data_IF_085127095878
#
_entry.id   IF_085127095878
#
_cell.length_a   1.000
_cell.length_b   1.000
_cell.length_c   1.000
_cell.angle_alpha   90.00
_cell.angle_beta   90.00
_cell.angle_gamma   90.00
#
_symmetry.space_group_name_H-M   'P 1'
#
loop_
_entity.id
_entity.type
_entity.pdbx_description
1 polymer ?
#
# COMPACT_ATOMS: atom_id res chain seq x y z
N UNK A 1 -10.26 -8.36 13.97
CA UNK A 1 -10.22 -9.42 13.66
C UNK A 1 -9.55 -10.38 14.91
N UNK A 2 -7.96 -10.42 14.45
CA UNK A 2 -7.02 -10.95 15.62
C UNK A 2 -7.34 -10.90 16.76
N UNK A 3 -7.32 -10.01 17.31
CA UNK A 3 -7.21 -9.73 19.25
C UNK A 3 -8.63 -10.30 20.00
N UNK A 4 -9.83 -10.03 18.60
CA UNK A 4 -11.45 -10.34 18.85
C UNK A 4 -11.02 -11.81 18.57
N UNK A 5 -10.87 -12.71 17.64
CA UNK A 5 -10.30 -13.96 17.16
C UNK A 5 -9.90 -14.88 17.99
N UNK A 6 -8.55 -14.09 18.87
CA UNK A 6 -7.88 -14.74 19.84
C UNK A 6 -8.61 -15.22 21.06
N UNK A 7 -8.98 -13.46 21.46
CA UNK A 7 -10.15 -13.58 22.94
C UNK A 7 -11.36 -14.69 22.54
N UNK A 8 -12.12 -14.83 21.48
CA UNK A 8 -12.97 -15.72 21.73
C UNK A 8 -12.98 -17.27 21.16
N UNK A 9 -12.06 -17.57 20.78
CA UNK A 9 -10.82 -18.99 21.10
C UNK A 9 -10.51 -19.46 22.18
N UNK A 10 -9.49 -18.46 23.31
CA UNK A 10 -8.83 -19.32 24.21
C UNK A 10 -9.90 -18.49 25.64
N UNK A 11 -10.75 -17.54 25.58
CA UNK A 11 -11.74 -17.42 26.56
C UNK A 11 -12.77 -17.86 26.90
N UNK A 12 -13.96 -17.92 25.40
CA UNK A 12 -15.37 -18.58 25.11
C UNK A 12 -15.08 -20.31 24.43
N UNK A 13 -14.18 -20.36 24.86
CA UNK A 13 -13.58 -22.48 24.82
C UNK A 13 -14.71 -22.64 23.12
N UNK A 14 -14.57 -21.98 22.46
CA UNK A 14 -15.70 -21.84 21.38
C UNK A 14 -15.42 -23.21 20.55
N UNK A 15 -13.99 -23.76 20.42
CA UNK A 15 -13.62 -25.01 19.79
C UNK A 15 -14.68 -26.29 20.37
N UNK A 16 -14.75 -26.19 21.84
CA UNK A 16 -15.27 -27.30 22.40
C UNK A 16 -16.74 -27.14 22.47
N UNK A 17 -17.64 -25.79 21.87
CA UNK A 17 -19.06 -25.55 22.42
C UNK A 17 -19.49 -26.26 20.64
N UNK A 18 -20.66 -27.36 20.91
CA UNK A 18 -21.41 -27.86 20.05
C UNK A 18 -22.97 -26.76 19.89
N UNK A 19 -23.05 -25.82 20.23
CA UNK A 19 -24.26 -25.01 20.28
C UNK A 19 -24.44 -24.16 18.62
N UNK A 20 -25.19 -24.56 18.19
CA UNK A 20 -25.90 -24.74 16.67
C UNK A 20 -25.65 -22.59 16.64
N UNK A 21 -26.16 -21.95 17.88
CA UNK A 21 -25.94 -20.37 17.62
C UNK A 21 -24.48 -19.64 17.58
N UNK A 22 -23.52 -20.96 17.74
CA UNK A 22 -22.32 -20.24 18.09
C UNK A 22 -21.80 -20.60 16.97
N UNK A 23 -21.98 -20.80 15.93
CA UNK A 23 -21.66 -21.34 15.03
C UNK A 23 -20.66 -20.58 14.03
N UNK A 24 -21.45 -19.02 13.71
CA UNK A 24 -21.09 -18.02 13.36
C UNK A 24 -19.64 -16.86 14.25
N UNK A 25 -19.84 -17.64 15.28
CA UNK A 25 -18.88 -16.95 15.88
C UNK A 25 -17.30 -17.63 16.08
N UNK A 26 -17.72 -18.95 15.96
CA UNK A 26 -16.41 -20.25 15.71
C UNK A 26 -15.95 -19.57 14.42
N UNK A 27 -16.64 -19.76 13.10
CA UNK A 27 -16.22 -19.62 11.95
C UNK A 27 -15.41 -18.09 11.99
N UNK A 28 -16.35 -17.33 12.05
CA UNK A 28 -15.91 -15.72 12.13
C UNK A 28 -14.07 -15.90 13.18
N UNK A 29 -14.54 -16.27 14.37
CA UNK A 29 -12.87 -16.52 15.18
C UNK A 29 -12.25 -17.24 14.28
N UNK A 30 -12.07 -18.17 13.80
CA UNK A 30 -10.91 -19.15 12.80
C UNK A 30 -10.59 -18.33 11.77
N UNK A 31 -11.30 -17.99 10.95
CA UNK A 31 -11.52 -17.05 9.78
C UNK A 31 -10.67 -15.70 10.12
N UNK A 32 -10.61 -14.97 10.82
CA UNK A 32 -9.88 -14.31 11.75
C UNK A 32 -8.65 -13.85 11.87
N UNK A 33 -8.40 -15.22 12.57
CA UNK A 33 -7.08 -15.99 13.04
C UNK A 33 -6.13 -16.04 11.94
N UNK A 34 -6.62 -16.67 10.96
CA UNK A 34 -6.22 -17.51 9.85
C UNK A 34 -5.62 -15.98 8.96
N UNK A 35 -6.73 -14.96 8.74
CA UNK A 35 -6.46 -14.15 7.54
C UNK A 35 -5.70 -13.16 8.39
N UNK A 36 -5.46 -13.23 9.47
CA UNK A 36 -4.93 -12.17 10.88
C UNK A 36 -3.57 -11.62 10.02
N UNK A 37 -2.42 -12.79 9.80
CA UNK A 37 -1.36 -12.36 9.47
C UNK A 37 -1.06 -12.06 8.05
N UNK A 38 -1.65 -12.31 6.95
CA UNK A 38 -1.89 -12.07 5.92
C UNK A 38 -2.08 -10.22 5.26
N UNK A 39 -3.37 -10.47 6.36
CA UNK A 39 -4.03 -8.85 5.88
C UNK A 39 -2.95 -8.34 6.72
N UNK A 40 -2.07 -8.10 7.85
CA UNK A 40 -1.27 -7.02 8.23
C UNK A 40 -0.48 -7.24 7.18
N UNK A 41 0.40 -8.09 6.87
CA UNK A 41 1.46 -7.70 5.50
C UNK A 41 1.15 -6.73 4.85
N UNK A 42 -0.27 -7.66 4.08
CA UNK A 42 -1.18 -6.43 3.08
C UNK A 42 -1.10 -5.19 3.72
N UNK A 43 -1.58 -4.75 4.74
CA UNK A 43 -2.08 -3.31 5.26
C UNK A 43 -0.40 -2.21 5.30
N UNK A 44 0.59 -3.20 5.75
CA UNK A 44 2.09 -2.50 5.50
C UNK A 44 2.69 -2.46 4.47
N UNK A 45 2.39 -3.20 3.29
CA UNK A 45 2.83 -3.15 2.14
C UNK A 45 2.00 -1.83 1.45
N UNK A 46 1.02 -1.93 2.01
CA UNK A 46 0.15 -0.98 1.61
C UNK A 46 0.25 0.66 1.71
N UNK A 47 0.82 0.63 2.85
CA UNK A 47 1.32 1.54 3.28
C UNK A 47 1.54 3.39 2.38
N UNK A 48 2.90 2.47 1.43
CA UNK A 48 3.35 3.38 0.61
C UNK A 48 2.61 4.29 -0.45
N UNK A 49 1.64 3.50 -0.98
CA UNK A 49 0.68 4.07 -2.04
C UNK A 49 -0.68 4.92 -1.08
N UNK A 50 -0.54 4.68 0.35
CA UNK A 50 -1.89 6.23 1.00
C UNK A 50 -1.59 7.54 0.89
N UNK A 51 -1.91 8.42 0.68
CA UNK A 51 -1.75 10.06 0.53
C UNK A 51 -0.89 10.56 1.80
N UNK A 52 -1.27 10.02 2.89
CA UNK A 52 -0.08 10.78 4.00
C UNK A 52 0.82 10.06 4.17
N UNK A 53 0.77 8.37 4.49
CA UNK A 53 2.00 7.50 4.82
C UNK A 53 3.31 8.10 3.66
N UNK A 54 2.41 7.16 2.35
CA UNK A 54 3.35 7.55 1.38
C UNK A 54 4.34 8.89 0.85
N UNK A 55 3.22 10.17 1.50
CA UNK A 55 4.30 11.43 1.64
C UNK A 55 5.13 11.18 2.51
N UNK A 56 5.13 10.89 3.85
CA UNK A 56 6.07 10.75 4.73
C UNK A 56 7.58 9.67 4.12
N UNK A 57 7.18 8.75 3.82
CA UNK A 57 8.12 7.46 3.30
C UNK A 57 8.91 8.37 2.37
N UNK A 58 8.19 8.51 1.47
CA UNK A 58 9.27 9.87 0.51
C UNK A 58 9.62 10.72 1.07
N UNK A 59 9.44 11.66 2.17
CA UNK A 59 10.11 12.64 2.59
C UNK A 59 11.27 11.88 3.32
N UNK A 60 11.22 10.62 4.42
CA UNK A 60 12.35 9.92 4.78
C UNK A 60 13.66 9.79 4.07
N UNK A 61 13.01 9.14 2.70
CA UNK A 61 13.89 8.21 1.96
C UNK A 61 14.43 9.84 1.37
N UNK A 62 13.80 10.77 1.00
CA UNK A 62 14.80 12.28 0.43
C UNK A 62 15.60 12.84 1.15
N UNK A 63 15.42 12.61 2.81
CA UNK A 63 15.88 13.55 3.77
C UNK A 63 17.47 12.01 4.07
N UNK A 64 17.37 11.25 4.19
CA UNK A 64 18.16 9.86 3.85
C UNK A 64 18.18 9.03 2.85
N UNK A 65 19.40 9.52 2.10
CA UNK A 65 19.34 9.05 0.64
C UNK A 65 19.75 7.62 0.85
N UNK A 66 20.82 7.35 1.76
CA UNK A 66 21.25 6.02 2.05
C UNK A 66 19.92 4.74 2.35
N UNK A 67 19.21 5.25 2.73
CA UNK A 67 18.29 4.56 3.21
C UNK A 67 16.98 4.34 1.97
N UNK A 68 16.84 5.89 1.18
CA UNK A 68 15.92 5.46 0.54
C UNK A 68 16.30 5.57 -1.19
N UNK A 69 16.15 6.99 -1.55
CA UNK A 69 16.35 6.51 -2.82
C UNK A 69 17.67 7.29 -3.42
N UNK A 70 18.85 6.82 -4.69
CA UNK A 70 19.85 7.56 -5.11
C UNK A 70 19.24 8.80 -5.69
N UNK A 71 20.73 9.23 -5.64
CA UNK A 71 20.11 10.92 -5.78
C UNK A 71 20.21 11.59 -7.30
N UNK A 72 19.56 11.51 -7.62
CA UNK A 72 19.32 12.29 -9.23
C UNK A 72 17.92 13.61 -8.46
N UNK A 73 18.01 14.63 -8.88
CA UNK A 73 17.68 16.05 -8.31
C UNK A 73 16.63 16.92 -9.67
N UNK A 74 15.39 16.95 -9.01
CA UNK A 74 14.35 17.82 -9.37
C UNK A 74 12.62 17.79 -9.67
N UNK A 75 12.03 18.19 -9.18
CA UNK A 75 10.59 18.14 -9.78
C UNK A 75 9.39 16.78 -10.07
N UNK A 76 8.14 16.55 -9.28
CA UNK A 76 7.26 15.62 -9.40
C UNK A 76 6.22 16.07 -10.08
N UNK A 77 5.90 15.44 -11.43
CA UNK A 77 4.54 15.27 -11.56
C UNK A 77 4.00 14.24 -10.35
N UNK A 78 2.66 14.67 -9.74
CA UNK A 78 1.83 13.81 -8.73
C UNK A 78 1.18 12.44 -9.52
N UNK A 79 1.43 10.99 -8.87
CA UNK A 79 0.49 9.91 -8.92
C UNK A 79 0.54 9.78 -10.30
N UNK A 80 1.02 10.20 -11.75
CA UNK A 80 0.84 9.25 -12.98
C UNK A 80 1.48 8.45 -12.96
N UNK A 81 3.15 8.90 -13.10
CA UNK A 81 4.08 7.83 -13.43
C UNK A 81 4.24 6.36 -13.36
N UNK A 82 2.99 5.65 -13.22
CA UNK A 82 3.37 4.28 -12.77
C UNK A 82 4.28 3.28 -14.03
N UNK A 83 4.80 3.52 -14.73
CA UNK A 83 5.99 3.24 -15.51
C UNK A 83 7.04 3.04 -15.22
N UNK A 84 7.77 3.91 -14.02
CA UNK A 84 8.70 3.85 -13.35
C UNK A 84 8.95 3.26 -12.05
N UNK A 85 9.96 2.50 -11.86
CA UNK A 85 10.15 2.00 -10.06
C UNK A 85 9.62 3.20 -9.15
N UNK A 86 8.69 2.80 -8.12
CA UNK A 86 8.32 3.36 -7.22
C UNK A 86 9.71 4.48 -6.62
N UNK A 87 11.04 3.75 -6.55
CA UNK A 87 12.50 4.08 -6.20
C UNK A 87 12.58 5.47 -6.77
N UNK A 88 12.09 5.68 -8.50
CA UNK A 88 12.59 6.98 -9.37
C UNK A 88 11.45 7.48 -9.91
N UNK A 89 10.02 7.45 -9.10
CA UNK A 89 9.05 7.95 -9.38
C UNK A 89 9.00 9.52 -9.25
N UNK A 90 9.79 10.10 -8.12
CA UNK A 90 10.39 11.52 -7.31
C UNK A 90 11.26 12.04 -8.23
N UNK A 91 12.35 11.52 -8.79
CA UNK A 91 13.38 11.90 -9.22
C UNK A 91 13.66 12.68 -10.79
N UNK A 92 14.12 13.30 -10.77
CA UNK A 92 14.00 13.89 -12.27
C UNK A 92 15.42 13.14 -13.31
N UNK A 93 14.96 13.15 -14.46
CA UNK A 93 15.62 12.32 -15.69
C UNK A 93 16.86 13.45 -15.29
N UNK A 94 17.99 13.07 -15.92
CA UNK A 94 19.28 13.96 -16.09
C UNK A 94 18.83 14.18 -17.25
N UNK A 95 19.20 15.67 -17.58
CA UNK A 95 19.10 16.46 -18.49
C UNK A 95 20.11 16.43 -20.20
N UNK A 96 19.88 16.48 -21.03
CA UNK A 96 20.87 16.34 -22.47
C UNK A 96 20.94 17.94 -22.62
N UNK A 97 22.26 18.08 -22.74
CA UNK A 97 23.43 19.24 -22.78
C UNK A 97 22.88 20.10 -23.82
N UNK A 98 22.34 21.33 -23.23
CA UNK A 98 21.85 22.68 -23.06
C UNK A 98 20.57 22.91 -22.97
N UNK A 99 19.90 23.28 -21.95
CA UNK A 99 19.00 24.39 -20.99
C UNK A 99 18.74 24.22 -20.41
N UNK A 100 17.55 25.21 -19.96
CA UNK A 100 17.55 25.72 -17.87
C UNK A 100 16.12 25.12 -17.66
N UNK A 101 16.06 25.58 -16.40
CA UNK A 101 15.18 25.01 -16.00
C UNK A 101 13.14 25.51 -16.12
N UNK A 102 12.72 24.44 -16.63
CA UNK A 102 10.88 24.90 -16.47
C UNK A 102 10.21 23.68 -16.28
N UNK A 103 9.53 23.67 -15.12
CA UNK A 103 8.60 22.75 -14.08
C UNK A 103 7.13 22.60 -14.21
N UNK A 104 6.49 22.36 -14.87
CA UNK A 104 4.66 21.90 -14.59
C UNK A 104 4.30 21.26 -15.72
N UNK A 105 3.47 20.21 -15.38
CA UNK A 105 2.59 18.88 -16.25
C UNK A 105 2.91 19.53 -17.56
N UNK A 106 3.84 18.68 -17.93
CA UNK A 106 4.39 19.08 -19.62
C UNK A 106 4.24 17.67 -20.24
N UNK A 107 3.07 17.63 -21.12
CA UNK A 107 2.32 16.86 -21.96
C UNK A 107 4.40 16.76 -22.69
N UNK A 108 4.66 15.10 -23.49
CA UNK A 108 5.43 14.14 -23.92
C UNK A 108 5.15 15.28 -24.92
N UNK A 109 7.14 16.18 -25.40
CA UNK A 109 7.36 16.78 -26.56
C UNK A 109 7.62 15.93 -27.64
N UNK A 110 7.09 15.51 -28.38
CA UNK A 110 7.22 14.67 -29.67
C UNK A 110 7.94 15.47 -31.03
N UNK A 111 8.36 14.68 -31.81
CA UNK A 111 8.54 15.78 -33.21
C UNK A 111 9.43 16.79 -33.32
N UNK A 112 10.82 17.02 -31.97
CA UNK A 112 11.07 18.11 -32.01
C UNK A 112 12.80 18.12 -33.02
N UNK A 113 13.12 19.13 -33.42
CA UNK A 113 14.35 19.12 -34.68
C UNK A 113 15.24 18.57 -33.75
N UNK A 114 15.86 17.37 -34.61
CA UNK A 114 16.37 16.40 -33.98
C UNK A 114 16.48 15.35 -33.16
N UNK A 115 15.93 15.60 -32.53
CA UNK A 115 15.28 14.41 -31.57
C UNK A 115 14.96 12.68 -32.15
N UNK A 116 15.83 12.05 -31.41
CA UNK A 116 15.65 10.64 -32.12
C UNK A 116 14.38 10.26 -31.90
N UNK A 117 13.94 8.75 -33.12
CA UNK A 117 12.58 8.11 -33.22
C UNK A 117 13.07 7.14 -32.19
N UNK A 118 11.55 6.87 -31.95
CA UNK A 118 11.53 6.40 -30.94
C UNK A 118 12.38 4.66 -31.67
N UNK A 119 11.95 4.17 -32.57
CA UNK A 119 12.99 3.42 -33.09
C UNK A 119 14.80 3.06 -32.90
N UNK A 120 14.81 3.91 -33.23
CA UNK A 120 16.65 4.10 -32.79
C UNK A 120 16.94 4.45 -31.43
N UNK A 121 15.79 4.67 -30.04
CA UNK A 121 15.99 4.73 -28.81
C UNK A 121 15.98 3.37 -28.42
N UNK A 122 14.97 2.88 -29.38
CA UNK A 122 14.35 1.05 -28.81
C UNK A 122 16.08 0.26 -29.02
N UNK A 123 16.37 0.43 -30.92
CA UNK A 123 17.69 -0.22 -31.03
C UNK A 123 18.87 0.35 -30.26
N UNK A 124 19.42 1.19 -29.71
CA UNK A 124 20.02 1.79 -28.95
C UNK A 124 19.84 1.33 -27.61
N UNK A 125 19.01 1.39 -27.23
CA UNK A 125 18.59 -0.11 -25.57
C UNK A 125 18.85 -1.15 -25.57
N UNK A 126 18.42 -1.88 -26.63
CA UNK A 126 18.21 -3.77 -26.82
C UNK A 126 19.92 -3.57 -27.28
N UNK A 127 20.85 -2.89 -28.30
CA UNK A 127 22.38 -2.72 -28.05
C UNK A 127 22.83 -2.35 -26.84
N UNK A 128 22.62 -1.41 -25.60
CA UNK A 128 23.16 -1.51 -24.23
C UNK A 128 22.85 -2.65 -23.64
N UNK A 129 22.25 -3.50 -23.76
CA UNK A 129 21.56 -4.58 -22.73
C UNK A 129 20.15 -4.56 -22.28
N UNK A 130 19.66 -3.49 -22.45
CA UNK A 130 17.79 -3.43 -21.87
C UNK A 130 17.38 -4.27 -22.65
N UNK A 131 17.22 -5.60 -22.68
CA UNK A 131 16.15 -6.50 -23.09
C UNK A 131 14.82 -6.22 -22.27
N UNK A 132 14.10 -6.47 -23.47
CA UNK A 132 11.95 -6.14 -23.20
C UNK A 132 11.60 -7.38 -22.13
N UNK A 133 10.68 -7.22 -21.54
CA UNK A 133 10.12 -5.22 -20.89
C UNK A 133 10.86 -4.74 -20.51
N UNK A 134 10.18 -3.24 -21.53
CA UNK A 134 10.68 -1.62 -20.40
C UNK A 134 9.83 -1.09 -21.23
N UNK A 135 9.67 0.05 -20.41
CA UNK A 135 8.73 0.96 -20.71
C UNK A 135 9.38 2.50 -21.04
N UNK A 136 9.09 3.33 -21.78
CA UNK A 136 9.75 4.27 -22.41
C UNK A 136 8.98 5.53 -22.00
N UNK A 137 9.40 6.51 -21.19
CA UNK A 137 9.09 8.05 -21.17
C UNK A 137 9.75 8.42 -21.94
N UNK A 138 8.60 9.40 -22.53
CA UNK A 138 9.00 10.47 -23.15
C UNK A 138 9.79 11.67 -22.56
N UNK A 139 10.39 12.41 -23.05
CA UNK A 139 11.01 13.76 -22.50
C UNK A 139 9.75 14.90 -22.68
N UNK A 140 10.33 15.50 -21.58
CA UNK A 140 8.93 16.79 -21.77
C UNK A 140 8.73 18.00 -21.75
N UNK A 141 10.62 17.76 -21.95
CA UNK A 141 11.45 19.47 -22.33
C UNK A 141 12.26 19.26 -23.68
N UNK A 142 13.38 20.28 -23.94
CA UNK A 142 14.17 20.03 -25.21
C UNK A 142 15.27 19.60 -24.67
N UNK A 143 14.85 19.92 -23.01
CA UNK A 143 16.75 19.57 -22.45
C UNK A 143 16.26 18.22 -21.55
N UNK A 144 15.12 17.45 -22.19
CA UNK A 144 15.05 16.26 -21.09
C UNK A 144 15.61 14.99 -21.43
N UNK A 145 15.23 13.88 -20.66
CA UNK A 145 16.05 12.78 -21.18
C UNK A 145 15.06 11.54 -22.06
N UNK A 146 15.26 10.66 -22.87
CA UNK A 146 14.24 9.15 -22.23
C UNK A 146 14.51 8.37 -21.41
N UNK A 147 13.63 8.00 -20.72
CA UNK A 147 13.57 7.42 -19.64
C UNK A 147 13.16 5.98 -20.13
N UNK A 148 13.87 5.15 -19.71
CA UNK A 148 13.76 3.41 -20.32
C UNK A 148 14.11 3.07 -19.05
N UNK A 149 12.86 1.99 -18.92
CA UNK A 149 12.51 1.46 -17.06
C UNK A 149 12.12 -0.10 -17.35
N UNK A 150 12.59 -0.61 -16.99
CA UNK A 150 12.00 -1.85 -16.08
C UNK A 150 11.77 -1.82 -14.60
N UNK A 151 10.22 -1.65 -14.54
CA UNK A 151 10.19 -1.90 -13.20
C UNK A 151 9.31 -3.53 -12.83
N UNK A 152 9.01 -3.33 -11.45
CA UNK A 152 8.38 -4.52 -11.07
C UNK A 152 7.17 -4.19 -10.64
N UNK A 153 6.57 -2.72 -11.11
CA UNK A 153 5.44 -2.59 -10.64
C UNK A 153 5.15 -1.36 -11.83
N UNK A 154 5.11 -1.64 -13.03
CA UNK A 154 5.00 -0.35 -14.21
C UNK A 154 3.39 -0.21 -14.02
N UNK A 155 2.33 -0.57 -13.69
CA UNK A 155 1.17 -0.72 -13.81
C UNK A 155 0.83 -1.09 -15.20
N UNK A 156 1.48 -1.68 -16.30
CA UNK A 156 1.07 -2.17 -17.05
C UNK A 156 1.57 -3.27 -17.13
N UNK A 157 0.10 -4.23 -17.39
CA UNK A 157 0.08 -5.66 -17.13
C UNK A 157 1.00 -6.12 -18.29
N UNK A 158 1.68 -7.11 -18.16
CA UNK A 158 2.36 -8.05 -18.35
C UNK A 158 4.22 -7.63 -18.60
N UNK A 159 4.62 -5.89 -18.46
CA UNK A 159 5.61 -5.37 -18.44
C UNK A 159 6.70 -5.45 -17.24
N UNK A 160 6.07 -6.14 -15.95
CA UNK A 160 6.13 -5.86 -14.94
C UNK A 160 7.45 -6.98 -14.64
N UNK A 161 8.49 -6.87 -14.33
CA UNK A 161 9.87 -8.24 -14.28
C UNK A 161 10.13 -7.97 -12.39
N UNK A 162 10.91 -9.16 -12.80
CA UNK A 162 11.40 -9.53 -11.14
C UNK A 162 12.06 -8.34 -10.76
N UNK A 163 11.82 -8.12 -8.74
CA UNK A 163 11.94 -6.53 -7.97
C UNK A 163 13.58 -6.38 -8.56
N UNK A 164 14.73 -7.89 -8.20
CA UNK A 164 15.84 -7.87 -8.33
C UNK A 164 16.42 -7.28 -9.90
N UNK A 165 15.66 -7.86 -11.02
CA UNK A 165 16.32 -6.95 -12.56
C UNK A 165 15.32 -5.85 -12.82
N UNK A 166 14.96 -4.73 -11.25
CA UNK A 166 14.75 -3.78 -11.75
C UNK A 166 15.55 -2.58 -12.19
N UNK A 167 15.47 -1.93 -13.10
CA UNK A 167 17.11 -1.09 -14.05
C UNK A 167 15.82 0.25 -15.15
N UNK A 168 17.08 1.13 -14.58
CA UNK A 168 16.39 2.48 -15.23
C UNK A 168 17.18 2.98 -15.93
N UNK A 169 17.26 3.51 -17.18
CA UNK A 169 18.17 4.03 -17.72
C UNK A 169 17.53 5.20 -18.52
N UNK A 170 18.51 6.56 -18.21
CA UNK A 170 18.22 7.75 -18.99
C UNK A 170 18.84 7.74 -20.21
N UNK A 171 18.70 7.88 -21.42
CA UNK A 171 19.01 7.86 -23.04
C UNK A 171 18.81 9.62 -23.31
N UNK A 172 19.88 10.33 -23.62
CA UNK A 172 19.89 11.64 -24.07
C UNK A 172 18.77 11.61 -25.48
N UNK A 173 18.09 12.57 -25.62
CA UNK A 173 17.35 12.57 -26.70
C UNK A 173 17.81 12.81 -28.06
N UNK A 174 18.62 13.10 -28.79
CA UNK A 174 19.78 13.41 -29.27
C UNK A 174 20.45 13.03 -30.31
N UNK A 175 21.42 12.27 -29.33
CA UNK A 175 22.82 11.50 -29.44
C UNK A 175 22.28 9.72 -29.06
N UNK A 176 21.74 10.30 -28.22
CA UNK A 176 21.35 8.45 -27.87
C UNK A 176 22.09 7.56 -26.93
N UNK A 177 23.11 8.60 -26.76
CA UNK A 177 24.33 8.51 -25.72
C UNK A 177 23.49 7.73 -24.07
N UNK A 178 23.90 6.99 -23.09
CA UNK A 178 23.77 6.68 -22.47
C UNK A 178 24.04 7.71 -21.39
N UNK A 179 22.81 8.80 -20.55
CA UNK A 179 22.76 10.24 -19.38
C UNK A 179 23.33 9.00 -17.61
N UNK A 180 22.15 7.83 -17.93
CA UNK A 180 22.89 7.37 -16.48
C UNK A 180 21.99 6.22 -16.35
N UNK A 181 22.18 5.54 -15.06
CA UNK A 181 21.77 4.21 -15.08
C UNK A 181 21.64 3.86 -13.35
N UNK A 182 20.13 3.59 -13.02
CA UNK A 182 20.16 3.41 -11.57
C UNK A 182 19.60 1.81 -11.68
N UNK A 183 20.04 0.96 -11.01
CA UNK A 183 20.00 -0.86 -10.80
C UNK A 183 19.50 -0.93 -9.60
N UNK A 184 18.86 -1.89 -9.70
CA UNK A 184 17.90 -2.59 -7.67
C UNK A 184 19.12 -2.35 -6.66
N UNK A 185 20.31 -2.68 -7.11
CA UNK A 185 21.59 -2.85 -6.19
C UNK A 185 22.09 -1.15 -5.67
N UNK A 186 21.63 -0.74 -6.49
CA UNK A 186 21.83 1.04 -5.54
C UNK A 186 20.81 1.84 -4.98
N UNK A 187 19.51 0.95 -4.59
CA UNK A 187 18.64 1.17 -3.59
C UNK A 187 18.89 0.92 -2.57
N UNK A 188 18.62 1.88 -1.91
CA UNK A 188 18.50 1.92 -0.61
C UNK A 188 17.44 0.59 0.54
N UNK A 189 17.89 0.96 1.31
CA UNK A 189 17.17 -0.65 1.97
C UNK A 189 15.18 -0.65 2.50
N UNK A 190 14.90 0.61 2.37
CA UNK A 190 13.46 0.89 2.19
C UNK A 190 13.28 1.03 0.83
N UNK A 191 13.73 1.34 -0.54
CA UNK A 191 13.31 1.31 -1.69
C UNK A 191 13.25 0.11 -2.03
N UNK A 192 14.47 -0.79 -1.80
CA UNK A 192 14.29 -2.24 -1.51
C UNK A 192 13.09 -3.03 -1.30
N UNK A 193 12.33 -2.75 0.17
CA UNK A 193 11.71 -3.30 0.68
C UNK A 193 10.56 -2.55 -0.08
N UNK A 194 10.36 -2.04 -0.13
CA UNK A 194 8.93 -1.13 -1.25
C UNK A 194 8.61 -1.85 -2.74
N UNK A 195 10.21 -2.16 -3.02
CA UNK A 195 10.26 -3.03 -5.04
C UNK A 195 9.27 -4.45 -4.60
N UNK A 196 9.82 -4.85 -3.24
CA UNK A 196 9.44 -6.70 -2.94
C UNK A 196 7.88 -6.06 -2.38
N UNK A 197 7.38 -5.40 -1.66
CA UNK A 197 6.58 -4.91 -1.10
C UNK A 197 5.31 -4.39 -1.87
N UNK A 198 5.00 -3.57 -2.44
CA UNK A 198 4.29 -3.32 -3.78
C UNK A 198 3.97 -4.30 -4.65
N UNK A 199 4.62 -5.14 -4.93
CA UNK A 199 4.24 -6.31 -5.85
C UNK A 199 3.75 -7.33 -5.64
N UNK A 200 4.13 -7.54 -3.96
CA UNK A 200 2.89 -8.38 -3.11
C UNK A 200 1.81 -7.99 -2.97
N UNK A 201 1.57 -6.95 -2.67
CA UNK A 201 0.63 -6.34 -2.48
C UNK A 201 -0.53 -6.29 -3.54
N UNK A 202 -0.11 -6.13 -4.81
CA UNK A 202 -0.62 -5.90 -6.37
C UNK A 202 -1.11 -7.09 -7.05
N UNK A 203 -0.08 -8.20 -6.08
CA UNK A 203 -0.50 -9.08 -6.90
C UNK A 203 0.48 -9.89 -8.22
N UNK A 204 1.43 -8.87 -8.32
CA UNK A 204 2.61 -9.09 -9.49
C UNK A 204 3.71 -9.91 -9.12
N UNK A 205 4.29 -10.42 -8.26
CA UNK A 205 5.71 -10.83 -7.26
C UNK A 205 6.09 -12.02 -7.52
N UNK A 206 5.10 -13.29 -7.66
CA UNK A 206 4.58 -14.37 -8.21
C UNK A 206 3.62 -14.85 -8.78
N UNK A 207 3.17 -13.87 -9.89
CA UNK A 207 2.30 -14.20 -11.12
C UNK A 207 1.05 -14.34 -10.42
N UNK A 208 0.60 -15.41 -10.98
CA UNK A 208 -1.17 -16.01 -11.02
C UNK A 208 -0.96 -16.54 -9.03
N UNK A 209 0.21 -17.03 -8.74
CA UNK A 209 0.33 -17.51 -7.26
C UNK A 209 -0.19 -16.29 -6.77
N UNK A 210 0.25 -15.03 -6.69
CA UNK A 210 0.00 -14.01 -5.26
C UNK A 210 -0.79 -13.60 -5.76
N UNK A 211 -2.07 -13.46 -6.88
CA UNK A 211 -2.89 -12.82 -7.27
C UNK A 211 -4.02 -14.42 -6.57
N UNK A 212 -4.06 -14.87 -6.80
CA UNK A 212 -4.86 -16.34 -6.39
C UNK A 212 -4.83 -16.14 -4.55
N UNK A 213 -3.59 -16.09 -4.33
CA UNK A 213 -3.52 -15.95 -2.47
C UNK A 213 -4.11 -14.62 -2.31
N UNK A 214 -3.87 -13.38 -2.95
CA UNK A 214 -4.52 -12.32 -2.15
C UNK A 214 -5.95 -12.05 -2.73
N UNK A 215 -6.21 -12.97 -3.70
CA UNK A 215 -7.87 -12.97 -3.94
C UNK A 215 -8.55 -13.66 -2.83
N UNK A 216 -7.84 -14.82 -2.07
CA UNK A 216 -8.34 -15.53 -1.12
C UNK A 216 -8.02 -14.82 -0.11
N UNK A 217 -7.39 -13.99 0.29
CA UNK A 217 -7.21 -13.33 1.22
C UNK A 217 -8.03 -12.34 1.55
N UNK A 218 -8.82 -11.53 0.46
CA UNK A 218 -9.90 -10.70 0.14
C UNK A 218 -11.16 -11.41 0.60
N UNK A 219 -11.40 -12.57 -0.27
CA UNK A 219 -12.71 -13.37 0.16
C UNK A 219 -12.53 -13.75 1.33
N UNK A 220 -11.76 -14.39 2.12
CA UNK A 220 -12.18 -14.60 3.66
C UNK A 220 -11.94 -13.45 4.41
N UNK A 221 -11.39 -11.94 4.24
CA UNK A 221 -11.62 -10.93 4.51
C UNK A 221 -13.38 -10.46 4.41
N UNK A 222 -14.09 -10.52 3.49
CA UNK A 222 -15.31 -10.29 3.34
C UNK A 222 -16.17 -10.88 4.12
N UNK A 223 -16.05 -12.81 3.87
CA UNK A 223 -16.45 -13.42 4.82
C UNK A 223 -15.91 -13.50 6.60
N UNK A 224 -15.15 -12.69 6.49
CA UNK A 224 -15.21 -12.67 7.93
C UNK A 224 -15.97 -11.40 8.67
N UNK A 225 -16.38 -10.37 7.76
CA UNK A 225 -17.18 -9.50 7.58
C UNK A 225 -18.66 -9.92 8.50
N UNK A 226 -18.76 -10.53 6.74
CA UNK A 226 -20.51 -10.98 6.39
C UNK A 226 -20.58 -12.04 8.15
N UNK A 227 -20.02 -12.83 8.61
CA UNK A 227 -19.85 -13.67 9.78
C UNK A 227 -19.68 -12.78 10.97
N UNK A 228 -18.94 -11.72 10.91
CA UNK A 228 -18.99 -10.74 12.14
C UNK A 228 -20.81 -10.01 11.76
N UNK A 229 -21.39 -9.58 11.08
CA UNK A 229 -22.14 -9.08 10.99
C UNK A 229 -23.66 -10.10 11.40
N UNK A 230 -23.32 -10.96 10.71
CA UNK A 230 -24.56 -12.37 10.83
C UNK A 230 -24.54 -12.71 12.28
N UNK A 231 -23.12 -12.73 12.85
CA UNK A 231 -23.25 -13.34 14.73
C UNK A 231 -23.79 -11.92 15.31
N UNK A 232 -24.15 -10.78 15.07
CA UNK A 232 -24.42 -9.76 15.44
C UNK A 232 -25.89 -9.64 15.41
N UNK A 233 -26.58 -10.10 14.13
CA UNK A 233 -27.70 -9.39 13.67
C UNK A 233 -28.74 -10.98 14.75
N UNK A 234 -28.07 -12.13 14.03
CA UNK A 234 -28.70 -12.91 15.65
C UNK A 234 -29.02 -12.88 16.66
N UNK A 235 -27.75 -12.58 17.58
CA UNK A 235 -27.41 -11.65 18.33
C UNK A 235 -28.71 -10.94 18.91
N UNK A 236 -29.11 -10.12 18.13
CA UNK A 236 -30.43 -9.25 18.23
C UNK A 236 -31.56 -9.81 18.29
N UNK A 237 -31.83 -10.73 17.41
CA UNK A 237 -33.16 -11.41 17.08
C UNK A 237 -33.59 -13.01 18.64
N UNK A 238 -32.26 -12.67 19.54
CA UNK A 238 -32.52 -13.79 20.56
C UNK A 238 -32.40 -13.13 21.94
N UNK A 239 -32.42 -11.88 21.73
CA UNK A 239 -32.55 -10.85 23.19
C UNK A 239 -33.79 -10.21 23.12
N UNK A 240 -33.93 -10.09 24.57
CA UNK A 240 -35.34 -9.15 24.74
C UNK A 240 -34.44 -7.48 24.66
N UNK A 241 -35.22 -6.78 24.34
CA UNK A 241 -34.50 -5.41 24.55
C UNK A 241 -34.10 -4.62 25.35
N UNK A 242 -33.89 -5.43 26.86
CA UNK A 242 -32.88 -4.57 27.56
C UNK A 242 -31.61 -5.65 27.84
N UNK A 243 -31.46 -6.62 27.01
CA UNK A 243 -30.57 -7.09 27.05
C UNK A 243 -29.68 -7.17 25.75
N UNK A 244 -29.97 -6.16 24.54
CA UNK A 244 -29.59 -5.62 23.18
C UNK A 244 -27.86 -5.18 23.39
N UNK A 245 -28.22 -4.31 24.03
CA UNK A 245 -27.02 -3.15 24.81
C UNK A 245 -25.95 -4.45 25.59
N UNK A 246 -25.11 -4.39 24.99
CA UNK A 246 -23.39 -5.17 25.62
C UNK A 246 -23.89 -4.41 27.25
N UNK A 247 -23.72 -5.61 28.02
CA UNK A 247 -23.42 -5.35 29.72
C UNK A 247 -22.12 -5.11 29.61
N UNK A 248 -22.17 -3.84 30.04
CA UNK A 248 -20.24 -3.75 30.16
C UNK A 248 -19.80 -4.38 31.39
N UNK A 249 -18.78 -5.04 30.48
CA UNK A 249 -17.65 -6.01 31.66
C UNK A 249 -16.88 -4.55 32.23
N UNK A 250 -16.90 -5.13 33.45
CA UNK A 250 -15.74 -4.13 34.40
C UNK A 250 -14.49 -4.67 34.19
N UNK A 251 -13.77 -4.87 32.82
CA UNK A 251 -12.30 -5.56 32.64
C UNK A 251 -11.99 -4.69 32.30
N UNK A 252 -10.12 -4.24 32.98
CA UNK A 252 -9.26 -3.76 32.27
C UNK A 252 -9.14 -4.06 30.93
N UNK A 253 -9.12 -2.87 29.49
CA UNK A 253 -8.54 -3.14 28.23
C UNK A 253 -7.18 -3.15 28.43
N UNK A 254 -7.54 -4.38 27.46
CA UNK A 254 -5.97 -5.46 27.11
C UNK A 254 -5.12 -4.31 26.41
N UNK A 255 -3.96 -4.13 27.42
CA UNK A 255 -2.90 -2.79 27.48
C UNK A 255 -2.12 -3.34 25.60
N UNK A 256 -2.14 -4.26 25.66
CA UNK A 256 -1.78 -4.75 23.74
C UNK A 256 -2.60 -4.22 22.97
N UNK A 257 -3.88 -4.00 23.29
CA UNK A 257 -4.96 -3.75 22.21
C UNK A 257 -5.01 -1.94 22.11
N UNK A 258 -4.90 -1.39 23.32
CA UNK A 258 -4.45 0.07 23.02
C UNK A 258 -3.17 0.16 22.62
N UNK A 259 -2.31 -0.12 22.77
CA UNK A 259 -0.71 0.12 22.21
C UNK A 259 -1.39 0.19 20.93
N UNK A 260 -1.60 -1.31 20.33
CA UNK A 260 -1.92 -1.60 18.79
C UNK A 260 -2.76 -0.37 17.74
N UNK A 261 -3.91 -0.10 18.74
CA UNK A 261 -4.53 1.00 18.25
C UNK A 261 -4.06 2.12 17.81
N UNK A 262 -3.36 2.66 19.15
CA UNK A 262 -2.72 3.86 19.02
C UNK A 262 -1.53 3.92 17.97
N UNK A 263 -0.69 3.02 17.79
CA UNK A 263 0.86 2.54 16.70
C UNK A 263 -0.36 3.13 15.25
N UNK A 264 -1.31 2.51 15.21
CA UNK A 264 -1.96 2.16 13.82
C UNK A 264 -3.25 3.22 13.60
N UNK A 265 -3.28 3.76 14.26
CA UNK A 265 -4.03 5.89 14.74
C UNK A 265 -2.73 6.29 13.85
N UNK A 266 -1.52 6.40 14.47
CA UNK A 266 -0.76 7.24 13.96
C UNK A 266 -0.08 6.92 12.60
N UNK A 267 -0.41 5.46 12.16
CA UNK A 267 0.49 4.93 10.81
C UNK A 267 -0.79 5.79 9.71
N UNK A 268 -2.03 5.50 10.21
CA UNK A 268 -3.37 5.62 9.60
C UNK A 268 -4.14 6.93 10.15
N UNK A 269 -4.10 7.98 9.55
CA UNK A 269 -4.62 8.99 10.86
C UNK A 269 -6.08 9.41 10.77
N UNK A 270 -6.86 8.53 9.15
CA UNK A 270 -8.38 8.63 8.80
C UNK A 270 -8.67 7.57 10.13
N UNK A 271 -8.03 6.79 10.06
CA UNK A 271 -8.07 5.66 11.15
C UNK A 271 -8.40 6.11 12.52
N UNK A 272 -7.40 6.69 12.93
CA UNK A 272 -7.22 7.01 14.63
C UNK A 272 -8.18 7.62 14.33
N UNK A 273 -8.51 8.88 13.60
CA UNK A 273 -10.03 10.24 13.38
C UNK A 273 -11.05 8.75 13.61
N UNK A 274 -11.23 8.20 13.28
CA UNK A 274 -12.69 7.60 13.23
C UNK A 274 -13.20 6.65 14.32
N UNK A 275 -11.64 6.25 15.29
CA UNK A 275 -11.89 6.02 16.66
C UNK A 275 -12.18 7.13 17.53
N UNK A 276 -11.28 8.19 17.32
CA UNK A 276 -12.10 9.20 18.10
C UNK A 276 -12.81 9.45 18.01
N UNK A 277 -14.21 9.77 16.75
CA UNK A 277 -15.40 9.48 16.82
C UNK A 277 -16.08 9.03 17.67
N UNK A 278 -15.82 7.40 17.51
CA UNK A 278 -16.61 6.41 18.09
C UNK A 278 -16.42 6.46 19.35
N UNK A 279 -15.18 6.51 19.83
CA UNK A 279 -14.94 7.46 21.44
C UNK A 279 -15.88 8.58 21.86
N UNK A 280 -16.12 9.40 21.08
CA UNK A 280 -16.49 10.54 21.56
C UNK A 280 -18.18 10.15 21.80
N UNK A 281 -18.92 9.37 20.59
CA UNK A 281 -20.20 8.82 20.79
C UNK A 281 -20.69 8.01 21.65
N UNK A 282 -19.51 6.83 22.66
CA UNK A 282 -19.69 5.80 22.97
C UNK A 282 -19.73 6.68 24.57
N UNK A 283 -18.68 7.89 24.57
CA UNK A 283 -18.88 9.13 25.97
C UNK A 283 -19.77 9.63 26.13
N UNK A 284 -20.52 9.97 24.88
CA UNK A 284 -22.13 10.52 25.40
C UNK A 284 -22.94 9.87 25.64
N UNK A 285 -22.89 9.04 25.18
CA UNK A 285 -23.89 7.60 25.58
C UNK A 285 -24.10 7.17 26.77
N UNK A 286 -22.51 6.84 27.33
CA UNK A 286 -22.46 6.94 28.63
C UNK A 286 -22.91 7.55 29.66
N UNK A 287 -22.31 9.22 29.28
CA UNK A 287 -23.06 9.96 29.89
C UNK A 287 -24.87 10.23 30.19
N UNK A 288 -25.31 10.14 28.97
CA UNK A 288 -26.72 9.86 29.13
C UNK A 288 -27.25 8.86 29.63
N UNK A 289 -26.87 7.88 29.18
CA UNK A 289 -27.14 6.80 30.54
C UNK A 289 -26.81 6.43 31.92
N UNK A 290 -25.41 7.58 32.62
CA UNK A 290 -25.38 7.64 33.86
C UNK A 290 -25.71 8.74 34.24
N UNK A 291 -27.08 9.88 33.28
CA UNK A 291 -27.67 10.81 34.05
C UNK A 291 -29.21 10.31 34.10
N UNK A 292 -29.57 9.09 33.16
CA UNK A 292 -30.70 8.72 33.52
C UNK A 292 -31.01 7.59 34.73
N UNK A 293 -29.56 6.94 34.93
CA UNK A 293 -29.60 6.03 36.51
C UNK A 293 -29.81 6.75 37.54
N UNK A 294 -29.21 7.99 37.23
CA UNK A 294 -29.48 9.21 38.98
C UNK A 294 -30.88 9.21 39.03
N UNK A 295 -32.11 10.29 37.98
CA UNK A 295 -32.86 10.50 37.97
C UNK A 295 -34.20 9.71 38.06
N UNK A 296 -33.97 8.24 37.91
CA UNK A 296 -34.38 6.85 37.88
C UNK A 296 -34.18 5.83 39.30
#
# INVERSE_FOLDING_TARGET
>A
MILSGIYMLVRKKLLKSNNKVLKFQKWHAIVGLIIAIPMLILVFTGLPWSGFMGAKINQISTAYPQLGQTQLVANPPKSEANEIPWALRQKAAPQSEGGGHHGSMAMPMTNIPGQLSLDKVIHNAEKQGLTRPFAIVYPTSPDGSFTLSKASNSGVTGFDVAPEKETTRYMDQYTGKQLGKVDYQDYGILAKWLTWGIPLHEGHLFGMANKIINLLVCIAFLGGIIFGFMSWFRRLKHMKQAEMLPRRVKKPMSISLIITLIILGVLMPLFGFSLIIVFIIETLLYLKDKRNKQLN
#
